data_IF_640091757539
#
_entry.id   IF_640091757539
#
_cell.length_a   1.000
_cell.length_b   1.000
_cell.length_c   1.000
_cell.angle_alpha   90.00
_cell.angle_beta   90.00
_cell.angle_gamma   90.00
#
_symmetry.space_group_name_H-M   'P 1'
#
loop_
_entity.id
_entity.type
_entity.pdbx_description
1 polymer ?
#
# COMPACT_ATOMS: atom_id res chain seq x y z
N UNK A 1 -16.56 -28.65 29.97
CA UNK A 1 -15.85 -27.38 30.71
C UNK A 1 -14.59 -27.45 29.36
N UNK A 2 -15.21 -26.78 28.63
CA UNK A 2 -14.36 -26.02 27.40
C UNK A 2 -13.33 -25.07 27.86
N UNK A 3 -11.87 -25.18 27.99
CA UNK A 3 -11.39 -24.03 28.45
C UNK A 3 -11.07 -23.20 27.14
N UNK A 4 -11.56 -22.15 27.48
CA UNK A 4 -11.43 -20.92 26.69
C UNK A 4 -9.85 -20.45 26.53
N UNK A 5 -8.98 -20.84 25.53
CA UNK A 5 -7.16 -20.03 25.43
C UNK A 5 -7.49 -18.86 25.22
N UNK A 6 -7.64 -17.51 25.98
CA UNK A 6 -7.13 -16.60 25.20
C UNK A 6 -5.91 -16.60 24.30
N UNK A 7 -6.21 -16.52 23.51
CA UNK A 7 -5.48 -16.03 21.75
C UNK A 7 -4.43 -15.01 22.33
N UNK A 8 -3.25 -14.70 22.50
CA UNK A 8 -2.45 -13.53 22.84
C UNK A 8 -2.02 -12.97 21.76
N UNK A 9 -2.33 -11.08 21.51
CA UNK A 9 -2.47 -10.31 20.25
C UNK A 9 -1.21 -10.88 19.73
N UNK A 10 -1.48 -11.05 18.21
CA UNK A 10 -0.24 -11.41 17.28
C UNK A 10 0.62 -10.33 17.46
N UNK A 11 2.13 -9.93 18.17
CA UNK A 11 2.51 -9.02 17.29
C UNK A 11 2.93 -8.41 15.81
N UNK A 12 2.01 -7.29 16.00
CA UNK A 12 1.61 -6.16 14.78
C UNK A 12 3.01 -5.64 14.67
N UNK A 13 4.17 -6.20 13.28
CA UNK A 13 5.20 -4.84 12.63
C UNK A 13 4.82 -3.96 12.84
N UNK A 14 4.78 -2.75 13.13
CA UNK A 14 4.75 -1.48 12.82
C UNK A 14 5.31 -0.73 11.33
N UNK A 15 4.35 0.26 11.36
CA UNK A 15 4.55 0.67 9.81
C UNK A 15 5.98 0.76 9.53
N UNK A 16 6.46 0.43 8.03
CA UNK A 16 7.83 -0.28 8.18
C UNK A 16 8.72 1.31 8.06
N UNK A 17 9.81 1.47 8.66
CA UNK A 17 10.41 2.86 8.49
C UNK A 17 10.85 2.92 7.33
N UNK A 18 10.70 3.57 6.37
CA UNK A 18 11.32 4.39 5.09
C UNK A 18 12.81 4.96 5.37
N UNK A 19 13.55 4.70 5.97
CA UNK A 19 15.09 4.89 6.30
C UNK A 19 15.58 5.41 4.86
N UNK A 20 15.33 4.97 4.11
CA UNK A 20 16.10 4.69 2.57
C UNK A 20 15.77 6.36 2.19
N UNK A 21 14.39 7.12 1.87
CA UNK A 21 14.36 8.17 1.38
C UNK A 21 15.44 9.42 1.74
N UNK A 22 15.97 9.17 2.96
CA UNK A 22 17.30 10.06 2.98
C UNK A 22 18.13 9.95 2.37
N UNK A 23 18.46 8.49 1.84
CA UNK A 23 19.84 7.94 1.45
C UNK A 23 19.45 8.33 -0.06
N UNK A 24 17.87 8.42 -0.86
CA UNK A 24 17.86 8.16 -1.82
C UNK A 24 18.15 9.97 -2.64
N UNK A 25 18.38 10.64 -1.54
CA UNK A 25 18.87 11.93 -2.09
C UNK A 25 19.93 12.26 -2.83
N UNK A 26 20.61 10.61 -2.86
CA UNK A 26 22.25 11.01 -2.98
C UNK A 26 22.46 9.89 -4.61
N UNK A 27 21.28 9.35 -4.77
CA UNK A 27 21.04 8.57 -6.19
C UNK A 27 20.02 7.23 -5.70
N UNK A 28 19.66 6.66 -7.24
CA UNK A 28 18.81 6.13 -7.30
C UNK A 28 19.19 4.52 -6.32
N UNK A 29 17.89 3.66 -6.12
CA UNK A 29 18.79 2.56 -5.43
C UNK A 29 18.45 1.63 -6.39
N UNK A 30 19.55 0.84 -6.63
CA UNK A 30 19.96 -0.18 -7.57
C UNK A 30 18.89 -1.83 -6.95
N UNK A 31 17.58 -2.18 -7.30
CA UNK A 31 17.09 -3.70 -7.25
C UNK A 31 17.14 -4.46 -8.25
N UNK A 32 18.28 -5.40 -7.66
CA UNK A 32 18.37 -6.96 -8.35
C UNK A 32 17.37 -7.78 -8.10
N UNK A 33 16.49 -8.04 -9.34
CA UNK A 33 15.61 -9.04 -9.32
C UNK A 33 15.75 -10.16 -9.55
N UNK A 34 15.72 -11.41 -9.15
CA UNK A 34 16.24 -12.77 -9.41
C UNK A 34 15.08 -13.40 -9.51
N UNK A 35 14.59 -13.80 -11.20
CA UNK A 35 13.00 -14.72 -11.26
C UNK A 35 11.83 -13.68 -10.71
N UNK A 36 12.45 -12.39 -11.19
CA UNK A 36 10.86 -12.05 -10.74
C UNK A 36 10.51 -11.44 -9.14
N UNK A 37 11.55 -11.92 -8.84
CA UNK A 37 11.39 -11.19 -7.41
C UNK A 37 12.53 -10.74 -6.82
N UNK A 38 12.36 -9.37 -6.33
CA UNK A 38 13.42 -8.35 -5.54
C UNK A 38 14.69 -8.88 -4.23
N UNK A 39 15.60 -9.16 -4.24
CA UNK A 39 16.64 -9.56 -3.82
C UNK A 39 17.61 -8.71 -3.25
N UNK A 40 17.78 -8.19 -1.57
CA UNK A 40 19.13 -7.36 -1.01
C UNK A 40 18.08 -6.58 -0.36
N UNK A 41 18.44 -5.89 0.57
CA UNK A 41 18.14 -5.29 1.61
C UNK A 41 17.34 -3.98 0.47
N UNK A 42 17.41 -3.23 -0.72
CA UNK A 42 16.92 -2.95 -1.67
C UNK A 42 15.17 -3.36 -1.44
N UNK A 43 15.16 -4.14 -1.30
CA UNK A 43 13.85 -4.86 -2.11
C UNK A 43 12.70 -5.04 -0.39
N UNK A 44 13.36 -5.19 0.48
CA UNK A 44 12.53 -4.44 2.17
C UNK A 44 12.38 -3.29 1.55
N UNK A 45 13.29 -2.19 1.40
CA UNK A 45 12.69 -0.94 1.01
C UNK A 45 12.01 -0.46 -0.02
N UNK A 46 11.84 -1.05 -1.60
CA UNK A 46 11.03 -1.62 -2.35
C UNK A 46 9.68 -1.87 -1.95
N UNK A 47 9.29 -2.59 -1.42
CA UNK A 47 8.47 -3.69 -0.88
C UNK A 47 7.32 -2.54 0.15
N UNK A 48 8.39 -1.69 1.44
CA UNK A 48 8.08 -0.76 2.24
C UNK A 48 7.31 0.47 1.64
N UNK A 49 7.63 1.05 0.10
CA UNK A 49 7.55 2.25 -0.64
C UNK A 49 6.17 1.74 -0.91
N UNK A 50 6.16 0.92 -2.00
CA UNK A 50 5.10 0.37 -2.58
C UNK A 50 3.94 -0.22 -1.47
N UNK A 51 3.96 -0.29 -0.39
CA UNK A 51 3.13 -0.36 0.46
C UNK A 51 2.64 0.63 0.90
N UNK A 52 3.78 1.68 1.29
CA UNK A 52 3.05 3.12 1.93
C UNK A 52 2.53 3.54 0.28
N UNK A 53 2.71 3.92 -0.55
CA UNK A 53 1.81 4.49 -1.66
C UNK A 53 0.53 3.59 -2.19
N UNK A 54 0.65 2.09 -1.49
CA UNK A 54 -1.01 1.34 -1.59
C UNK A 54 -1.80 1.52 -0.93
N UNK A 55 -1.35 2.50 0.18
CA UNK A 55 -2.14 2.71 1.60
C UNK A 55 -2.36 4.27 0.95
N UNK A 56 -1.77 5.36 0.41
CA UNK A 56 -2.05 6.26 0.38
C UNK A 56 -3.38 6.60 -0.97
N UNK A 57 -4.67 7.14 -0.32
CA UNK A 57 -5.90 7.29 -1.05
C UNK A 57 -5.93 8.25 -1.87
N UNK A 58 -4.56 9.36 -1.59
CA UNK A 58 -4.93 10.68 -2.72
C UNK A 58 -3.73 9.67 -3.73
N UNK A 59 -3.22 9.24 -3.83
CA UNK A 59 -2.95 8.77 -4.98
C UNK A 59 -3.19 7.30 -5.71
N UNK A 60 -4.32 6.27 -4.84
CA UNK A 60 -5.30 5.70 -5.29
C UNK A 60 -6.37 5.41 -4.52
N UNK A 61 -7.82 6.00 -5.67
CA UNK A 61 -8.70 6.26 -5.57
C UNK A 61 -9.24 4.96 -5.12
N UNK A 62 -10.11 4.65 -4.06
CA UNK A 62 -10.78 3.99 -3.69
C UNK A 62 -12.15 3.56 -3.89
N UNK A 63 -12.79 4.53 -4.77
CA UNK A 63 -13.87 4.40 -5.51
C UNK A 63 -14.06 3.07 -6.46
N UNK A 64 -12.89 3.13 -7.26
CA UNK A 64 -12.89 1.91 -8.11
C UNK A 64 -13.18 0.27 -7.34
N UNK A 65 -13.80 -0.29 -7.83
CA UNK A 65 -14.76 -1.49 -7.50
C UNK A 65 -13.68 -2.47 -7.73
N UNK A 66 -12.84 -2.42 -8.42
CA UNK A 66 -11.50 -3.71 -9.17
C UNK A 66 -10.51 -2.50 -9.68
N UNK A 67 -9.21 -3.22 -9.14
CA UNK A 67 -8.00 -3.06 -9.33
C UNK A 67 -8.14 -2.94 -10.85
N UNK A 68 -7.85 -3.96 -11.56
CA UNK A 68 -7.76 -3.26 -13.07
C UNK A 68 -8.74 -1.90 -13.67
N UNK A 69 -9.95 -1.88 -12.93
CA UNK A 69 -10.71 -0.51 -13.36
C UNK A 69 -10.07 1.15 -12.52
N UNK A 70 -9.33 0.72 -11.84
CA UNK A 70 -8.39 1.84 -11.38
C UNK A 70 -7.41 2.92 -12.66
N UNK A 71 -7.82 3.99 -12.79
CA UNK A 71 -6.99 4.68 -13.87
C UNK A 71 -5.74 4.13 -13.95
N UNK A 72 -5.21 3.52 -15.56
CA UNK A 72 -3.76 3.95 -15.34
C UNK A 72 -3.04 5.19 -15.47
N UNK A 73 -3.63 6.40 -15.20
CA UNK A 73 -3.14 7.84 -14.53
C UNK A 73 -2.04 7.48 -13.46
N UNK A 74 -3.21 6.75 -12.28
CA UNK A 74 -2.70 6.24 -10.91
C UNK A 74 -1.64 5.23 -10.72
N UNK A 75 -2.03 4.05 -11.35
CA UNK A 75 -0.93 3.32 -11.63
C UNK A 75 0.38 3.83 -12.10
N UNK A 76 0.11 5.35 -13.24
CA UNK A 76 1.85 5.53 -13.84
C UNK A 76 2.27 6.36 -12.82
N UNK A 77 1.51 6.96 -12.45
CA UNK A 77 2.44 8.82 -10.98
C UNK A 77 3.24 7.42 -9.96
N UNK A 78 2.07 6.46 -9.18
CA UNK A 78 2.93 5.70 -8.65
C UNK A 78 4.16 4.96 -8.76
N UNK A 79 3.78 4.39 -9.97
CA UNK A 79 4.88 3.51 -11.01
C UNK A 79 5.91 4.79 -11.31
N UNK A 80 6.19 6.01 -11.36
CA UNK A 80 6.73 7.02 -11.88
C UNK A 80 7.62 7.11 -10.46
N UNK A 81 6.66 7.36 -9.27
CA UNK A 81 7.46 7.76 -7.82
C UNK A 81 8.48 6.64 -7.31
N UNK A 82 7.65 5.92 -7.75
CA UNK A 82 8.85 4.31 -7.47
C UNK A 82 10.03 4.36 -8.42
N UNK A 83 9.65 4.07 -9.27
CA UNK A 83 11.40 4.87 -10.46
C UNK A 83 11.98 5.58 -9.95
N UNK A 84 11.48 7.01 -9.55
CA UNK A 84 12.60 7.59 -9.21
C UNK A 84 13.74 7.35 -7.89
N UNK A 85 12.61 6.23 -7.01
CA UNK A 85 13.60 6.04 -6.08
C UNK A 85 14.59 5.37 -5.73
N UNK A 86 14.13 4.27 -6.83
CA UNK A 86 14.83 2.43 -7.18
C UNK A 86 15.02 2.78 -8.58
N UNK A 87 15.86 1.99 -9.31
CA UNK A 87 16.22 1.66 -10.62
C UNK A 87 15.70 0.46 -11.10
N UNK A 88 15.55 -0.37 -11.50
CA UNK A 88 14.51 -1.57 -11.89
C UNK A 88 14.15 -1.54 -13.35
N UNK A 89 14.35 -2.95 -13.88
CA UNK A 89 14.26 -3.02 -15.37
C UNK A 89 12.62 -3.01 -15.25
N UNK A 90 11.98 -2.53 -16.88
CA UNK A 90 10.21 -3.01 -16.94
C UNK A 90 9.76 -3.95 -16.81
N UNK A 91 10.63 -5.18 -16.53
CA UNK A 91 9.76 -6.57 -16.50
C UNK A 91 9.40 -6.92 -15.19
N UNK A 92 9.57 -5.76 -14.12
CA UNK A 92 9.48 -5.70 -13.15
C UNK A 92 8.45 -4.94 -12.46
N UNK A 93 7.83 -3.96 -13.53
CA UNK A 93 6.93 -3.24 -13.26
C UNK A 93 5.54 -4.14 -12.78
N UNK A 94 5.57 -5.03 -13.53
CA UNK A 94 4.45 -6.10 -13.41
C UNK A 94 4.19 -6.88 -11.66
N UNK A 95 5.56 -7.29 -11.50
CA UNK A 95 5.58 -6.99 -9.96
C UNK A 95 5.52 -6.01 -8.91
N UNK A 96 5.95 -5.35 -8.94
CA UNK A 96 5.44 -3.74 -8.27
C UNK A 96 4.27 -3.65 -8.20
N UNK A 97 3.37 -3.72 -9.64
CA UNK A 97 2.22 -3.46 -9.80
C UNK A 97 1.08 -4.76 -9.14
N UNK A 98 1.61 -5.91 -8.38
CA UNK A 98 0.82 -6.68 -8.14
C UNK A 98 1.07 -6.81 -6.40
N UNK A 99 2.05 -6.07 -6.10
CA UNK A 99 2.43 -6.18 -4.76
C UNK A 99 1.25 -4.24 -4.20
N UNK A 100 1.53 -3.43 -5.06
CA UNK A 100 0.38 -2.61 -4.68
C UNK A 100 -0.93 -2.44 -4.95
N UNK A 101 -1.43 -3.45 -6.06
CA UNK A 101 -2.68 -4.11 -5.81
C UNK A 101 -2.87 -4.59 -4.63
N UNK A 102 -2.28 -5.46 -4.18
CA UNK A 102 -2.34 -6.53 -2.73
C UNK A 102 -2.22 -5.05 -1.56
N UNK A 103 -1.68 -4.62 -1.59
CA UNK A 103 -1.11 -3.06 -0.67
C UNK A 103 -2.94 -2.33 -0.13
N UNK A 104 -3.06 -1.75 -1.48
CA UNK A 104 -4.23 -1.13 -2.05
C UNK A 104 -5.72 -2.15 -1.73
N UNK A 105 -5.89 -3.08 -1.93
CA UNK A 105 -6.90 -4.26 -1.39
C UNK A 105 -7.01 -4.43 0.10
N UNK A 106 -5.55 -4.43 1.10
CA UNK A 106 -5.85 -4.46 2.31
C UNK A 106 -6.25 -3.09 2.90
N UNK A 107 -5.74 -2.02 2.70
CA UNK A 107 -5.85 -0.81 3.01
C UNK A 107 -7.59 -0.67 2.87
N UNK A 108 -8.22 -1.03 1.03
CA UNK A 108 -9.32 -0.96 1.11
C UNK A 108 -10.18 -1.90 2.08
N UNK A 109 -9.89 -3.05 2.08
CA UNK A 109 -10.39 -3.81 3.09
C UNK A 109 -10.44 -2.93 4.76
N UNK A 110 -8.85 -2.80 5.11
CA UNK A 110 -8.71 -2.25 6.51
C UNK A 110 -10.00 -0.85 6.76
N UNK A 111 -9.96 0.04 5.83
CA UNK A 111 -10.77 1.16 5.87
C UNK A 111 -12.54 0.72 5.91
N UNK A 112 -12.54 -0.48 4.83
CA UNK A 112 -14.44 -0.83 5.22
C UNK A 112 -14.49 -1.16 6.66
N UNK A 113 -13.63 -2.18 7.43
CA UNK A 113 -13.58 -3.03 8.44
C UNK A 113 -13.72 -1.50 9.36
N UNK A 114 -13.17 -0.78 9.23
CA UNK A 114 -12.59 0.95 10.54
C UNK A 114 -14.02 1.65 10.48
N UNK A 115 -14.44 1.80 9.14
CA UNK A 115 -15.24 2.92 8.55
C UNK A 115 -16.73 2.72 8.19
N UNK A 116 -16.79 1.39 7.37
CA UNK A 116 -18.19 1.01 7.07
C UNK A 116 -18.40 0.07 8.20
N UNK A 117 -18.01 -0.96 8.24
CA UNK A 117 -18.09 -1.65 9.56
C UNK A 117 -19.59 -1.03 10.92
N UNK A 118 -18.72 -0.53 11.03
CA UNK A 118 -19.20 -0.08 13.25
C UNK A 118 -20.20 0.48 12.99
N UNK A 119 -20.83 1.55 11.88
CA UNK A 119 -21.67 2.57 11.46
C UNK A 119 -22.61 1.83 10.96
N UNK A 120 -23.79 1.80 11.38
CA UNK A 120 -25.03 1.28 10.87
C UNK A 120 -25.42 2.39 9.88
N UNK A 121 -25.56 3.56 10.17
CA UNK A 121 -26.21 5.04 9.36
C UNK A 121 -25.39 5.20 8.58
N UNK A 122 -25.61 5.52 7.44
CA UNK A 122 -25.10 6.49 6.31
C UNK A 122 -24.38 8.08 7.10
N UNK A 123 -25.25 9.00 7.74
CA UNK A 123 -24.93 10.22 8.52
C UNK A 123 -23.80 10.20 9.50
N UNK A 124 -23.60 8.46 10.16
CA UNK A 124 -22.49 8.50 10.69
C UNK A 124 -21.01 8.26 10.38
N UNK A 125 -21.52 7.68 9.27
CA UNK A 125 -20.29 7.06 8.20
C UNK A 125 -19.92 8.38 7.59
N UNK A 126 -20.76 9.36 7.08
CA UNK A 126 -20.47 10.68 6.62
C UNK A 126 -19.52 11.39 7.74
N UNK A 127 -20.05 11.03 8.76
CA UNK A 127 -19.07 12.61 10.18
C UNK A 127 -18.16 11.58 10.20
N UNK A 128 -18.05 10.15 10.13
CA UNK A 128 -16.12 9.19 10.47
C UNK A 128 -15.49 9.72 9.72
N UNK A 129 -15.71 10.23 8.70
CA UNK A 129 -14.55 9.65 7.18
C UNK A 129 -13.63 9.95 7.42
N UNK A 130 -12.69 9.32 7.20
CA UNK A 130 -11.44 8.96 7.25
C UNK A 130 -11.02 10.12 6.92
N UNK A 131 -10.14 10.91 7.38
CA UNK A 131 -8.77 11.79 7.29
C UNK A 131 -8.31 12.06 5.80
N UNK A 132 -7.62 10.54 5.49
CA UNK A 132 -6.83 10.56 4.69
C UNK A 132 -7.53 10.07 3.38
N UNK A 133 -8.59 9.87 2.95
CA UNK A 133 -9.78 10.33 2.07
C UNK A 133 -10.02 11.27 1.54
N UNK A 134 -9.50 11.82 0.37
CA UNK A 134 -9.97 13.13 -0.18
C UNK A 134 -11.33 13.25 -0.86
N UNK A 135 -11.69 14.28 -0.53
CA UNK A 135 -13.47 14.66 -0.36
C UNK A 135 -14.06 14.12 -1.93
N UNK A 136 -12.86 13.75 -2.48
CA UNK A 136 -13.79 14.00 -4.20
C UNK A 136 -13.77 12.28 -4.63
N UNK A 137 -13.34 11.49 -3.08
CA UNK A 137 -14.05 10.11 -3.69
C UNK A 137 -15.17 9.33 -2.61
#
# INVERSE_FOLDING_TARGET
MAEEQEIAPKKVRGPAKLAFLGRTESGKLPVTFLNGVAIGPNSTELSALVGRLGRDANLLPFDSLKWPKVDVEYKDRVLLEIKQHFDFPDECNKYVLKKLNAAWKDEKSDMKHEYFKPFASMEERLANCPPKLPEDQ
#
